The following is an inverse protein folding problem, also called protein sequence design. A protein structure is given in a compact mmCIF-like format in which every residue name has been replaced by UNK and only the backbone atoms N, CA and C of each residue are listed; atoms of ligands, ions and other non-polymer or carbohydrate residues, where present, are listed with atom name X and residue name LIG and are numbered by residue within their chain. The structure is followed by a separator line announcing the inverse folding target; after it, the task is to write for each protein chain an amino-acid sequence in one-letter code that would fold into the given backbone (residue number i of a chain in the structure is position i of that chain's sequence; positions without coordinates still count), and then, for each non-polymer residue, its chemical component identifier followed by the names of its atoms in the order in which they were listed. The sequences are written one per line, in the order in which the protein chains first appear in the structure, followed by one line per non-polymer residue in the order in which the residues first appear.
data_IF_770422262152
#
_entry.id   IF_770422262152
#
_cell.length_a   1.000
_cell.length_b   1.000
_cell.length_c   1.000
_cell.angle_alpha   90.00
_cell.angle_beta   90.00
_cell.angle_gamma   90.00
#
_symmetry.space_group_name_H-M   'P 1'
#
loop_
_entity.id
_entity.type
_entity.pdbx_description
1 polymer ?
#
# COMPACT_ATOMS: atom_id res chain seq x y z
N UNK A 1 -18.67 11.59 4.88
CA UNK A 1 -17.54 10.99 4.01
C UNK A 1 -16.42 12.05 4.57
N UNK A 2 -15.68 10.90 5.22
CA UNK A 2 -14.61 11.70 6.13
C UNK A 2 -12.90 11.95 4.69
N UNK A 3 -12.72 13.41 4.86
CA UNK A 3 -11.56 13.33 3.75
C UNK A 3 -10.40 13.06 4.71
N UNK A 4 -10.04 11.37 4.02
CA UNK A 4 -8.65 10.68 4.34
C UNK A 4 -7.24 11.53 3.82
N UNK A 5 -6.67 12.49 4.90
CA UNK A 5 -5.24 12.87 4.49
C UNK A 5 -4.35 12.25 4.02
N UNK A 6 -3.90 12.21 2.67
CA UNK A 6 -2.94 11.40 2.34
C UNK A 6 -1.20 12.19 2.52
N UNK A 7 -0.45 11.55 3.30
CA UNK A 7 1.07 12.15 3.19
C UNK A 7 1.87 11.09 1.83
N UNK A 8 2.42 11.82 1.52
CA UNK A 8 3.75 11.37 0.58
C UNK A 8 4.87 11.40 1.33
N UNK A 9 5.71 10.93 0.98
CA UNK A 9 7.04 10.41 1.19
C UNK A 9 7.60 10.21 0.04
N UNK A 10 8.61 11.38 -0.22
CA UNK A 10 9.54 10.82 -1.78
C UNK A 10 10.45 10.14 -0.99
N UNK A 11 11.21 9.38 -2.53
CA UNK A 11 12.51 8.75 -2.62
C UNK A 11 13.65 8.80 -1.43
N UNK A 12 13.51 10.25 -1.36
CA UNK A 12 14.87 10.86 -0.76
C UNK A 12 14.31 11.18 0.60
N UNK A 13 12.90 11.39 1.37
CA UNK A 13 12.34 11.27 2.63
C UNK A 13 12.68 9.27 2.91
N UNK A 14 12.21 8.53 2.28
CA UNK A 14 12.43 7.41 2.70
C UNK A 14 13.78 6.89 2.83
N UNK A 15 15.02 7.37 1.75
CA UNK A 15 15.92 7.03 2.22
C UNK A 15 16.66 7.71 3.60
N UNK A 16 16.55 8.82 3.66
CA UNK A 16 16.43 9.30 5.03
C UNK A 16 16.49 9.38 6.37
N UNK A 17 14.63 8.26 6.75
CA UNK A 17 14.35 7.60 7.38
C UNK A 17 15.13 6.51 7.82
N UNK A 18 15.56 5.25 6.47
CA UNK A 18 15.97 4.42 6.80
C UNK A 18 17.91 4.78 7.27
N UNK A 19 18.07 5.99 6.86
CA UNK A 19 19.19 6.32 7.51
C UNK A 19 19.41 6.29 8.62
N UNK A 20 18.34 7.39 9.62
CA UNK A 20 18.27 7.77 10.46
C UNK A 20 18.00 6.12 11.63
N UNK A 21 16.95 5.18 11.03
CA UNK A 21 16.97 3.87 11.55
C UNK A 21 18.39 2.96 11.54
N UNK A 22 19.14 2.78 10.61
CA UNK A 22 20.22 2.14 10.30
C UNK A 22 21.39 3.08 11.51
N UNK A 23 21.48 4.06 11.84
CA UNK A 23 21.87 4.58 12.47
C UNK A 23 21.58 4.45 14.48
N UNK A 24 20.16 4.21 14.12
CA UNK A 24 19.79 4.32 15.76
C UNK A 24 20.09 2.36 16.04
N UNK A 25 19.80 1.47 14.77
CA UNK A 25 19.93 0.32 15.01
C UNK A 25 21.53 -0.33 15.23
N UNK A 26 22.23 0.71 14.41
CA UNK A 26 23.92 0.06 14.96
C UNK A 26 24.13 0.96 16.69
N UNK A 27 23.68 1.86 17.05
CA UNK A 27 23.60 2.17 18.59
C UNK A 27 23.00 0.87 19.32
N UNK A 28 22.00 0.45 19.07
CA UNK A 28 21.46 -0.15 19.80
C UNK A 28 22.04 -1.75 19.50
N UNK A 29 22.64 -2.28 18.42
CA UNK A 29 23.54 -3.56 18.19
C UNK A 29 24.42 -2.99 19.18
N UNK A 30 25.58 -1.73 19.34
CA UNK A 30 26.71 -1.90 20.00
C UNK A 30 26.48 -2.17 21.63
N UNK A 31 25.43 -1.24 21.93
CA UNK A 31 24.91 -1.88 23.20
C UNK A 31 24.20 -2.87 23.92
N UNK A 32 24.15 -3.81 23.10
CA UNK A 32 23.92 -5.06 22.94
C UNK A 32 25.16 -6.42 23.06
N UNK A 33 25.95 -5.57 22.41
CA UNK A 33 27.32 -6.27 22.04
C UNK A 33 26.83 -7.14 20.38
N UNK A 34 25.78 -7.16 19.61
CA UNK A 34 25.58 -7.76 18.42
C UNK A 34 26.54 -6.78 17.48
N UNK A 35 27.15 -8.36 16.52
CA UNK A 35 28.11 -7.23 15.89
C UNK A 35 26.99 -7.15 14.48
N UNK A 36 27.42 -5.45 14.35
CA UNK A 36 26.36 -4.36 13.63
C UNK A 36 26.33 -5.54 12.15
N UNK A 37 27.34 -5.80 11.61
CA UNK A 37 27.32 -6.42 9.87
C UNK A 37 26.11 -7.73 9.70
N UNK A 38 25.42 -8.16 10.53
CA UNK A 38 24.19 -8.80 10.94
C UNK A 38 22.90 -8.27 10.57
N UNK A 39 22.97 -6.90 10.86
CA UNK A 39 21.11 -6.54 10.74
C UNK A 39 21.03 -5.19 10.44
N UNK A 40 21.32 -4.75 8.86
CA UNK A 40 20.95 -4.00 8.12
C UNK A 40 19.29 -4.04 8.17
N UNK A 41 18.49 -2.65 7.91
CA UNK A 41 17.45 -2.21 7.48
C UNK A 41 17.33 -2.76 5.79
N UNK A 42 16.88 -3.81 5.64
CA UNK A 42 16.13 -4.39 4.00
C UNK A 42 15.73 -3.32 3.71
N UNK A 43 14.66 -2.71 4.03
CA UNK A 43 13.98 -1.59 3.33
C UNK A 43 12.74 -0.87 4.42
N UNK A 44 12.46 0.18 3.53
CA UNK A 44 11.48 1.23 3.92
C UNK A 44 10.52 1.58 3.32
N UNK A 45 9.41 0.81 3.37
CA UNK A 45 8.23 1.74 2.44
C UNK A 45 7.21 2.04 3.22
N UNK A 46 6.22 3.57 2.34
CA UNK A 46 5.46 3.78 3.35
C UNK A 46 3.79 2.62 2.94
N UNK A 47 3.58 2.55 4.21
CA UNK A 47 1.69 2.03 4.20
C UNK A 47 1.05 3.06 2.74
N UNK A 48 1.52 2.07 1.79
CA UNK A 48 0.57 2.17 0.49
C UNK A 48 -0.57 0.76 -0.15
N UNK A 49 -1.03 0.69 -0.78
CA UNK A 49 -1.81 -0.70 -0.62
C UNK A 49 -1.32 -1.82 -0.67
N UNK A 50 0.28 -2.15 -0.66
CA UNK A 50 0.67 -2.90 -1.40
C UNK A 50 1.75 -3.40 -0.60
N UNK A 51 2.16 -2.27 0.93
CA UNK A 51 3.20 -2.44 1.66
C UNK A 51 2.57 -3.04 2.65
N UNK A 52 3.54 -4.62 2.36
CA UNK A 52 3.51 -5.63 3.68
C UNK A 52 1.98 -6.51 3.82
N UNK A 53 1.84 -7.50 2.79
CA UNK A 53 0.14 -8.40 2.42
C UNK A 53 0.25 -8.97 4.32
N UNK A 54 -0.59 -7.39 5.28
CA UNK A 54 -1.81 -7.98 5.87
C UNK A 54 -2.93 -8.63 5.28
N UNK A 55 -2.81 -8.53 3.74
CA UNK A 55 -3.88 -9.75 2.97
C UNK A 55 -3.89 -10.73 3.00
N UNK A 56 -2.51 -11.27 3.89
CA UNK A 56 -2.52 -12.78 4.62
C UNK A 56 -3.33 -12.45 5.84
N UNK A 57 -4.47 -11.81 6.05
CA UNK A 57 -5.23 -10.90 7.13
C UNK A 57 -6.79 -12.40 7.90
N UNK A 58 -6.74 -13.51 7.12
CA UNK A 58 -6.50 -14.61 8.09
C UNK A 58 -5.63 -15.74 8.24
N UNK A 59 -4.55 -15.56 7.37
CA UNK A 59 -3.72 -17.00 7.16
C UNK A 59 -2.20 -16.77 7.44
N UNK A 60 -1.86 -15.07 7.61
CA UNK A 60 -0.48 -14.84 7.54
C UNK A 60 -0.32 -13.97 9.03
N UNK A 61 -0.85 -13.35 9.91
CA UNK A 61 -1.01 -13.17 11.08
C UNK A 61 -1.46 -14.80 11.72
N UNK A 62 -1.30 -16.06 11.54
CA UNK A 62 -1.75 -16.95 11.80
C UNK A 62 -0.14 -17.82 12.66
N UNK A 63 0.67 -16.92 12.36
CA UNK A 63 2.06 -16.63 13.66
C UNK A 63 1.89 -15.99 14.66
N UNK A 64 2.33 -16.54 16.09
CA UNK A 64 1.96 -15.37 17.12
C UNK A 64 3.55 -14.32 16.53
N UNK A 65 2.73 -13.29 15.99
CA UNK A 65 3.52 -11.95 16.18
C UNK A 65 3.05 -11.10 17.62
N UNK A 66 4.01 -11.02 17.92
CA UNK A 66 3.92 -9.98 19.31
C UNK A 66 4.24 -8.52 19.06
N UNK A 67 3.30 -7.76 19.22
CA UNK A 67 2.92 -5.98 19.25
C UNK A 67 3.80 -5.53 20.32
N UNK A 68 4.51 -4.86 20.04
CA UNK A 68 5.22 -3.99 21.56
C UNK A 68 5.01 -2.50 20.76
N UNK A 69 4.24 -1.62 21.30
CA UNK A 69 4.29 -0.06 21.10
C UNK A 69 5.15 0.56 22.77
N UNK A 70 6.30 1.74 21.86
CA UNK A 70 6.27 2.73 23.43
C UNK A 70 5.09 3.46 23.99
N UNK A 71 5.31 3.74 24.97
CA UNK A 71 4.48 4.83 25.57
C UNK A 71 3.78 5.53 25.06
N UNK A 72 4.77 6.04 24.23
CA UNK A 72 3.98 7.33 23.31
C UNK A 72 3.42 6.67 22.14
N UNK A 73 2.61 5.35 21.38
CA UNK A 73 2.46 5.25 20.76
C UNK A 73 2.81 5.32 19.32
N UNK A 74 3.29 6.40 19.28
CA UNK A 74 4.56 6.69 17.89
C UNK A 74 5.31 5.58 16.83
N UNK A 75 5.34 4.20 17.81
CA UNK A 75 6.51 3.63 17.05
C UNK A 75 6.29 2.18 17.64
N UNK A 76 5.60 1.20 16.93
CA UNK A 76 5.30 -0.02 17.60
C UNK A 76 6.15 -1.13 16.25
N UNK A 77 6.72 -2.30 17.35
CA UNK A 77 7.55 -3.32 16.45
C UNK A 77 6.31 -4.28 16.50
N UNK A 78 6.76 -5.33 15.51
CA UNK A 78 5.75 -6.57 15.22
C UNK A 78 6.76 -7.73 15.30
N UNK A 79 7.06 -9.00 15.80
CA UNK A 79 8.66 -9.60 15.19
C UNK A 79 7.41 -10.83 15.92
N UNK A 80 8.17 -12.48 15.45
CA UNK A 80 7.68 -13.29 15.75
C UNK A 80 8.42 -14.59 16.68
N UNK A 81 7.90 -15.22 17.33
CA UNK A 81 8.55 -15.65 18.39
C UNK A 81 10.05 -16.58 17.84
N UNK A 82 10.14 -16.96 16.77
CA UNK A 82 11.18 -17.23 15.80
C UNK A 82 12.27 -16.22 15.88
N UNK A 83 11.88 -15.06 15.69
CA UNK A 83 12.78 -13.81 15.48
C UNK A 83 12.91 -13.61 17.33
N UNK A 84 12.42 -13.24 18.06
CA UNK A 84 12.70 -13.42 19.23
C UNK A 84 13.82 -14.56 19.90
N UNK A 85 13.47 -15.78 19.35
CA UNK A 85 14.62 -16.60 19.91
C UNK A 85 16.00 -16.67 18.91
N UNK A 86 16.11 -16.06 18.10
CA UNK A 86 16.75 -15.42 17.38
C UNK A 86 18.06 -14.85 17.85
N UNK A 87 17.46 -13.23 17.91
CA UNK A 87 18.10 -12.43 18.62
C UNK A 87 18.32 -12.78 19.71
N UNK A 88 17.46 -13.30 20.50
CA UNK A 88 18.32 -14.01 22.05
C UNK A 88 19.71 -14.81 21.56
N UNK A 89 19.47 -15.22 21.02
CA UNK A 89 21.08 -16.67 20.69
C UNK A 89 22.11 -15.03 20.04
N UNK A 90 22.13 -14.14 19.74
CA UNK A 90 22.84 -12.67 19.17
C UNK A 90 23.32 -12.00 20.73
N UNK A 91 22.55 -11.88 21.45
CA UNK A 91 22.54 -11.44 22.87
C UNK A 91 23.45 -12.07 23.74
N UNK A 92 22.90 -13.37 23.78
CA UNK A 92 23.73 -14.32 24.93
C UNK A 92 25.00 -15.04 24.10
N UNK A 93 25.14 -14.64 23.14
CA UNK A 93 26.07 -16.14 22.40
C UNK A 93 25.41 -17.26 22.46
N UNK A 94 25.66 -18.26 21.31
CA UNK A 94 25.61 -19.79 21.11
C UNK A 94 25.52 -20.41 22.41
N UNK A 95 26.52 -20.65 23.27
CA UNK A 95 26.93 -20.98 24.10
C UNK A 95 25.45 -20.99 25.13
N UNK A 96 25.12 -20.00 25.76
CA UNK A 96 23.77 -19.99 26.81
C UNK A 96 23.17 -20.97 26.58
N UNK A 97 22.61 -21.04 24.89
CA UNK A 97 21.41 -21.74 24.81
C UNK A 97 21.56 -23.45 25.31
N UNK A 98 22.65 -23.86 24.83
CA UNK A 98 22.94 -25.10 24.89
C UNK A 98 22.86 -25.33 26.60
N UNK A 99 23.06 -24.72 27.36
CA UNK A 99 23.20 -24.82 28.70
C UNK A 99 22.17 -24.52 29.97
N UNK A 100 20.68 -24.09 29.30
CA UNK A 100 19.58 -23.64 30.14
C UNK A 100 18.48 -24.34 29.47
N UNK A 101 18.18 -25.08 30.76
CA UNK A 101 17.22 -25.88 30.54
C UNK A 101 15.42 -25.60 29.84
N UNK A 102 14.74 -25.58 29.65
CA UNK A 102 13.41 -25.25 28.39
C UNK A 102 12.67 -24.23 29.81
N UNK A 103 12.95 -24.19 31.01
CA UNK A 103 12.12 -23.59 31.65
C UNK A 103 12.87 -22.19 31.84
N UNK A 104 14.40 -22.43 32.06
CA UNK A 104 14.84 -20.76 32.33
C UNK A 104 14.80 -19.82 31.14
N UNK A 105 14.58 -20.51 30.02
CA UNK A 105 14.39 -19.23 28.71
C UNK A 105 13.37 -18.67 29.07
N UNK A 106 12.37 -19.62 29.38
CA UNK A 106 11.04 -18.69 29.58
C UNK A 106 10.77 -17.01 30.42
N UNK A 107 11.48 -17.18 31.51
CA UNK A 107 11.53 -16.00 32.34
C UNK A 107 12.48 -15.02 32.50
N UNK A 108 13.88 -15.43 32.36
CA UNK A 108 14.64 -14.87 32.51
C UNK A 108 14.90 -14.12 31.02
N UNK A 109 15.23 -14.77 29.82
CA UNK A 109 15.15 -15.10 28.49
C UNK A 109 14.54 -13.83 28.21
N UNK A 110 13.30 -13.83 28.16
CA UNK A 110 12.25 -13.03 27.84
C UNK A 110 12.25 -12.09 28.22
N UNK A 111 12.50 -11.51 29.72
CA UNK A 111 13.36 -10.25 30.11
C UNK A 111 14.20 -9.81 29.75
N UNK A 112 15.29 -10.76 29.15
CA UNK A 112 16.17 -9.28 28.85
C UNK A 112 16.18 -9.36 27.28
N UNK A 113 15.55 -9.98 26.89
CA UNK A 113 15.07 -9.70 24.73
C UNK A 113 14.24 -8.31 25.44
N UNK A 114 13.00 -8.56 25.87
CA UNK A 114 11.75 -7.17 26.06
C UNK A 114 13.19 -5.96 26.60
N UNK A 115 13.91 -6.02 27.66
CA UNK A 115 14.40 -4.64 27.65
C UNK A 115 15.11 -3.95 26.77
N UNK A 116 16.25 -5.05 25.54
CA UNK A 116 16.60 -5.06 24.46
C UNK A 116 15.56 -4.44 23.20
N UNK A 117 14.44 -4.83 23.45
CA UNK A 117 13.34 -4.30 22.58
C UNK A 117 13.31 -2.68 22.90
N UNK A 118 13.14 -2.69 24.13
CA UNK A 118 12.67 -1.15 24.82
C UNK A 118 13.63 0.19 24.71
N UNK A 119 14.95 -0.97 24.50
CA UNK A 119 15.93 -0.03 24.59
C UNK A 119 16.10 0.77 22.63
N UNK A 120 15.96 -0.36 22.03
CA UNK A 120 15.85 -0.10 20.67
C UNK A 120 14.62 0.81 20.48
N UNK A 121 13.22 0.94 20.73
CA UNK A 121 12.78 1.82 20.63
C UNK A 121 12.52 3.15 21.52
N UNK A 122 13.70 2.90 22.40
CA UNK A 122 14.22 4.42 23.56
C UNK A 122 15.10 5.05 22.46
N UNK A 123 15.87 4.24 22.03
CA UNK A 123 17.19 4.67 20.89
C UNK A 123 16.55 5.77 19.72
N UNK A 124 15.89 4.52 19.29
CA UNK A 124 15.26 5.61 17.90
C UNK A 124 14.15 6.95 18.10
N UNK A 125 13.47 6.85 19.36
CA UNK A 125 13.03 7.83 20.01
C UNK A 125 14.28 8.76 20.87
N UNK A 126 14.71 8.58 20.92
CA UNK A 126 16.50 9.76 21.38
C UNK A 126 16.50 10.82 21.01
N UNK A 127 15.90 12.20 21.14
CA UNK A 127 15.87 12.67 20.48
C UNK A 127 14.36 13.38 19.96
N UNK A 128 13.12 12.52 20.32
CA UNK A 128 12.03 13.03 19.76
C UNK A 128 10.73 12.65 20.63
N UNK A 129 11.61 13.32 21.93
CA UNK A 129 10.23 13.46 23.42
C UNK A 129 9.09 14.26 23.04
N UNK A 130 8.82 15.09 21.94
CA UNK A 130 7.75 15.90 22.20
C UNK A 130 6.73 15.84 20.81
N UNK A 131 7.04 14.57 20.01
CA UNK A 131 5.93 14.39 18.93
C UNK A 131 4.70 13.31 19.55
N UNK A 132 3.60 14.62 20.37
CA UNK A 132 2.86 14.57 20.88
C UNK A 132 2.60 12.97 21.75
N UNK A 133 0.84 13.45 22.46
CA UNK A 133 0.39 12.66 23.47
C UNK A 133 -0.33 11.48 22.32
N UNK A 134 -0.15 10.99 21.53
CA UNK A 134 -0.99 10.18 20.51
C UNK A 134 -1.44 9.28 20.79
N UNK A 135 -1.77 8.21 21.59
CA UNK A 135 -1.54 7.05 21.52
C UNK A 135 -2.44 6.11 20.68
N UNK A 136 -1.57 6.19 19.86
CA UNK A 136 -2.12 5.88 18.34
C UNK A 136 -2.19 4.30 18.28
N UNK A 137 -3.81 3.88 18.05
CA UNK A 137 -3.87 2.14 17.90
C UNK A 137 -3.10 1.89 17.08
N UNK A 138 -2.94 0.46 16.64
CA UNK A 138 -2.42 -0.44 15.63
C UNK A 138 -3.19 -0.11 14.67
N UNK A 139 -4.40 -0.15 14.70
CA UNK A 139 -5.62 -0.14 13.76
C UNK A 139 -5.68 1.04 12.93
N UNK A 140 -5.26 2.30 13.54
CA UNK A 140 -5.16 3.68 12.89
C UNK A 140 -3.58 3.40 12.14
N UNK A 141 -2.58 2.78 12.65
CA UNK A 141 -1.47 3.05 11.52
C UNK A 141 -1.65 1.86 10.48
N UNK A 142 -1.98 0.73 10.45
CA UNK A 142 -2.73 -0.32 9.51
C UNK A 142 -3.98 0.68 8.64
N UNK A 143 -4.59 1.49 8.71
CA UNK A 143 -5.44 2.30 8.03
C UNK A 143 -4.96 2.39 6.57
N UNK A 144 -5.19 1.87 5.42
CA UNK A 144 -4.90 2.62 4.55
C UNK A 144 -4.98 4.18 4.61
N UNK A 145 -3.75 4.57 3.95
CA UNK A 145 -3.42 6.07 4.15
C UNK A 145 -3.37 6.86 5.11
N UNK A 146 -2.73 6.38 5.78
CA UNK A 146 -2.63 6.44 7.39
C UNK A 146 -1.43 7.47 7.45
N UNK A 147 -0.65 7.26 6.41
CA UNK A 147 0.70 7.83 6.65
C UNK A 147 2.06 6.81 7.00
N UNK A 148 1.90 5.99 7.73
CA UNK A 148 2.54 5.13 8.36
C UNK A 148 3.59 4.59 7.65
N UNK A 149 4.64 4.64 8.19
CA UNK A 149 5.90 3.73 7.28
C UNK A 149 6.31 2.59 7.85
N UNK A 150 6.55 1.49 7.51
CA UNK A 150 6.30 0.35 7.49
C UNK A 150 8.75 -0.25 7.32
N UNK A 151 9.22 0.27 8.37
CA UNK A 151 10.55 -0.78 7.68
C UNK A 151 10.59 -1.74 8.61
N UNK A 152 11.11 -2.63 7.45
CA UNK A 152 11.97 -3.95 8.25
C UNK A 152 13.06 -4.33 8.23
N UNK A 153 13.25 -4.67 9.24
CA UNK A 153 14.57 -5.03 9.98
C UNK A 153 14.76 -6.64 9.34
N UNK A 154 15.95 -7.38 9.17
CA UNK A 154 16.30 -8.59 8.92
C UNK A 154 17.33 -8.95 8.98
N UNK A 155 17.66 -10.04 10.12
CA UNK A 155 19.07 -11.26 10.44
C UNK A 155 18.61 -12.30 9.78
N UNK A 156 19.06 -12.49 8.72
CA UNK A 156 19.71 -13.97 7.96
C UNK A 156 17.81 -14.51 7.75
N UNK A 157 17.09 -15.55 8.46
CA UNK A 157 15.81 -15.83 8.34
C UNK A 157 14.64 -15.14 9.41
N UNK A 158 15.38 -14.27 10.55
CA UNK A 158 14.77 -13.16 11.26
C UNK A 158 14.14 -11.88 10.82
N UNK A 159 12.53 -11.79 10.94
CA UNK A 159 12.22 -10.10 10.34
C UNK A 159 11.57 -9.65 11.90
N UNK A 160 12.02 -8.06 11.81
CA UNK A 160 11.51 -7.47 12.58
C UNK A 160 10.84 -6.47 11.84
N UNK A 161 9.44 -5.93 12.15
CA UNK A 161 8.78 -4.97 11.22
C UNK A 161 8.48 -3.78 12.80
N UNK A 162 8.91 -3.04 11.97
CA UNK A 162 9.03 -1.18 12.58
C UNK A 162 7.89 -0.44 12.12
N UNK A 163 6.54 -0.24 12.64
CA UNK A 163 5.90 0.50 12.49
C UNK A 163 6.07 2.41 12.82
N UNK A 164 6.37 2.90 11.96
CA UNK A 164 6.57 4.38 12.47
C UNK A 164 5.02 5.02 12.20
N UNK A 165 4.38 6.28 13.38
CA UNK A 165 3.61 6.82 12.95
C UNK A 165 3.80 7.91 11.96
N UNK A 166 3.13 8.39 11.27
CA UNK A 166 3.25 9.42 10.22
C UNK A 166 4.36 10.83 10.57
N UNK A 167 4.40 11.02 12.29
CA UNK A 167 4.63 12.19 13.01
C UNK A 167 6.56 11.65 13.35
N UNK A 168 6.75 10.38 13.01
CA UNK A 168 8.04 10.35 13.93
C UNK A 168 8.51 9.91 12.10
N UNK A 169 8.12 9.28 11.32
CA UNK A 169 8.87 9.41 9.95
C UNK A 169 8.75 10.90 9.50
N UNK A 170 8.62 11.25 10.21
CA UNK A 170 8.27 12.99 8.94
C UNK A 170 9.67 13.42 9.94
N UNK A 171 9.74 13.45 11.53
CA UNK A 171 10.82 13.93 12.20
C UNK A 171 12.36 13.00 11.53
N UNK A 172 12.51 11.72 11.79
CA UNK A 172 13.44 11.16 10.81
C UNK A 172 13.61 11.28 9.43
N UNK A 173 12.74 11.81 8.71
CA UNK A 173 13.10 12.22 7.08
C UNK A 173 13.67 13.59 7.59
N UNK A 174 13.61 14.04 8.33
CA UNK A 174 13.86 15.79 8.44
C UNK A 174 13.11 16.72 7.72
N UNK A 175 12.14 16.19 6.99
CA UNK A 175 10.93 17.21 6.55
C UNK A 175 10.42 17.86 6.95
N UNK A 176 10.73 18.88 7.22
CA UNK A 176 9.86 20.05 8.27
C UNK A 176 9.14 20.83 6.93
N UNK A 177 8.79 20.14 6.24
CA UNK A 177 7.81 20.75 4.95
C UNK A 177 6.45 20.98 5.15
N UNK A 178 6.41 21.93 5.59
CA UNK A 178 4.70 22.45 5.77
C UNK A 178 3.88 21.53 4.72
N UNK A 179 2.93 20.91 5.45
CA UNK A 179 1.92 20.14 4.53
C UNK A 179 1.05 21.30 3.60
N UNK A 180 1.66 21.29 2.19
CA UNK A 180 0.36 21.94 1.24
C UNK A 180 -0.44 20.67 1.05
N UNK A 181 -1.47 21.63 1.93
CA UNK A 181 -2.85 21.09 1.44
C UNK A 181 -3.10 21.26 0.11
N UNK A 182 -2.62 19.96 -0.28
CA UNK A 182 -2.92 20.16 -2.31
C UNK A 182 -3.79 20.49 -2.36
N UNK A 183 -4.13 20.87 -3.51
CA UNK A 183 -5.55 21.55 -3.68
C UNK A 183 -6.53 20.24 -3.43
N UNK A 184 -7.94 20.34 -3.06
CA UNK A 184 -8.51 19.14 -2.74
C UNK A 184 -8.96 18.53 -3.92
N UNK A 185 -7.78 17.44 -3.92
CA UNK A 185 -7.92 15.80 -5.10
C UNK A 185 -9.10 16.00 -4.94
N UNK A 186 -9.60 16.13 -6.22
CA UNK A 186 -11.38 15.58 -7.32
C UNK A 186 -11.07 14.39 -6.77
N UNK A 187 -12.66 13.95 -6.38
CA UNK A 187 -13.28 12.40 -5.95
C UNK A 187 -12.67 11.74 -7.36
N UNK A 188 -12.71 10.51 -6.99
CA UNK A 188 -12.73 9.83 -8.32
C UNK A 188 -13.65 9.92 -8.94
N UNK A 189 -14.78 10.37 -8.44
CA UNK A 189 -16.06 10.14 -9.38
C UNK A 189 -15.95 11.94 -9.53
N UNK A 190 -15.46 12.82 -9.13
CA UNK A 190 -15.57 14.12 -10.13
C UNK A 190 -14.69 13.75 -11.28
N UNK A 191 -13.04 13.13 -11.54
CA UNK A 191 -12.42 12.77 -12.28
C UNK A 191 -13.13 12.24 -13.40
N UNK A 192 -14.18 10.99 -12.65
CA UNK A 192 -15.19 9.69 -13.79
C UNK A 192 -16.04 11.14 -14.22
N UNK A 193 -16.86 11.60 -13.67
CA UNK A 193 -17.87 11.97 -14.30
C UNK A 193 -17.81 13.67 -14.83
N UNK A 194 -16.09 14.20 -14.85
CA UNK A 194 -15.60 15.14 -16.01
C UNK A 194 -15.31 14.85 -17.11
N UNK A 195 -15.14 13.41 -17.30
CA UNK A 195 -14.64 12.75 -18.41
C UNK A 195 -15.68 12.40 -19.47
N UNK A 196 -15.10 13.35 -20.85
CA UNK A 196 -16.02 12.88 -21.81
C UNK A 196 -15.53 11.80 -22.71
N UNK A 197 -16.92 10.65 -23.05
CA UNK A 197 -16.51 9.57 -24.01
C UNK A 197 -16.92 9.90 -25.46
N UNK A 198 -16.42 10.08 -25.96
CA UNK A 198 -17.30 9.64 -27.52
C UNK A 198 -18.14 8.57 -27.83
N UNK A 199 -18.77 7.85 -27.77
CA UNK A 199 -19.33 6.75 -28.13
C UNK A 199 -19.81 6.69 -29.51
N UNK A 200 -19.58 5.76 -30.28
CA UNK A 200 -20.19 5.63 -31.87
C UNK A 200 -20.42 4.11 -31.70
N UNK A 201 -21.60 4.35 -32.15
CA UNK A 201 -22.73 2.92 -32.23
C UNK A 201 -22.83 3.04 -33.72
N UNK A 202 -22.40 1.73 -34.40
CA UNK A 202 -22.36 1.24 -36.44
C UNK A 202 -23.62 0.58 -36.36
N UNK A 203 -24.60 0.92 -37.47
CA UNK A 203 -25.60 0.17 -37.89
C UNK A 203 -25.43 -1.29 -38.75
N UNK A 204 -24.55 -1.11 -39.00
CA UNK A 204 -24.13 -2.15 -39.46
C UNK A 204 -23.25 -1.68 -40.59
N UNK A 205 -22.75 -2.65 -41.52
CA UNK A 205 -21.35 -1.90 -42.55
C UNK A 205 -21.94 -2.34 -44.09
N UNK A 206 -21.89 -2.15 -44.58
CA UNK A 206 -22.03 -2.92 -46.63
C UNK A 206 -20.77 -2.56 -47.39
N UNK A 207 -20.60 -3.47 -48.07
CA UNK A 207 -19.39 -3.24 -49.21
C UNK A 207 -19.90 -3.19 -50.45
N UNK A 208 -19.48 -2.31 -50.84
CA UNK A 208 -20.00 -1.58 -52.04
C UNK A 208 -19.04 -1.38 -53.07
N UNK A 209 -18.51 -1.44 -54.24
CA UNK A 209 -17.75 -1.08 -55.14
C UNK A 209 -17.81 0.37 -55.52
N UNK A 210 -16.77 0.89 -55.66
CA UNK A 210 -16.70 2.50 -56.51
C UNK A 210 -17.60 2.70 -57.06
N UNK A 211 -17.93 1.93 -58.42
CA UNK A 211 -18.82 1.61 -59.51
C UNK A 211 -19.93 1.77 -58.92
N UNK A 212 -20.90 1.35 -57.77
CA UNK A 212 -22.12 1.13 -57.08
C UNK A 212 -21.97 2.09 -56.40
N UNK A 213 -21.05 2.82 -55.87
CA UNK A 213 -21.22 4.20 -55.11
C UNK A 213 -21.27 5.40 -56.27
N UNK A 214 -21.02 4.99 -57.37
CA UNK A 214 -20.99 6.52 -58.33
C UNK A 214 -22.47 6.73 -58.56
N UNK A 215 -23.21 5.76 -58.94
CA UNK A 215 -24.79 5.42 -59.90
C UNK A 215 -25.51 5.40 -58.45
N UNK A 216 -25.40 5.37 -57.43
CA UNK A 216 -26.32 6.02 -56.51
C UNK A 216 -27.14 7.40 -56.34
N UNK A 217 -28.23 7.17 -56.09
CA UNK A 217 -29.19 8.04 -56.45
C UNK A 217 -30.37 8.19 -55.15
N UNK A 218 -31.50 9.15 -54.51
CA UNK A 218 -32.55 9.21 -53.74
C UNK A 218 -33.23 8.24 -54.34
N UNK A 219 -33.66 7.22 -53.26
CA UNK A 219 -34.50 5.77 -53.41
C UNK A 219 -33.76 5.00 -53.61
N UNK A 220 -32.65 4.37 -54.20
CA UNK A 220 -31.86 3.45 -53.72
C UNK A 220 -32.19 2.74 -52.31
N UNK A 221 -31.68 1.15 -52.03
CA UNK A 221 -31.82 1.22 -50.63
C UNK A 221 -30.58 0.09 -50.87
N UNK A 222 -29.57 0.77 -49.55
CA UNK A 222 -28.26 -0.24 -49.55
C UNK A 222 -28.55 -1.30 -48.36
N UNK A 223 -28.38 -2.69 -48.00
CA UNK A 223 -28.58 -3.84 -47.07
C UNK A 223 -27.09 -3.69 -46.76
N UNK A 224 -27.66 -3.62 -45.49
CA UNK A 224 -26.29 -3.62 -44.50
C UNK A 224 -26.25 -5.18 -43.95
N UNK A 225 -24.86 -5.31 -43.62
CA UNK A 225 -24.53 -6.99 -43.23
C UNK A 225 -25.24 -7.25 -41.25
N UNK A 226 -26.00 -6.22 -41.10
CA UNK A 226 -27.06 -6.22 -39.95
C UNK A 226 -28.39 -6.93 -39.93
N UNK A 227 -28.50 -8.20 -39.46
CA UNK A 227 -29.77 -9.24 -39.45
C UNK A 227 -30.72 -7.91 -38.50
N UNK A 228 -32.29 -7.78 -38.86
CA UNK A 228 -32.86 -7.70 -37.76
C UNK A 228 -32.87 -8.62 -36.18
N UNK A 229 -33.28 -7.60 -35.59
CA UNK A 229 -33.03 -8.10 -34.05
C UNK A 229 -31.68 -8.46 -33.79
N UNK A 230 -30.23 -8.21 -34.25
CA UNK A 230 -29.42 -8.34 -33.86
C UNK A 230 -28.63 -7.06 -32.80
N UNK A 231 -28.11 -7.33 -31.81
CA UNK A 231 -27.79 -5.79 -31.21
C UNK A 231 -26.47 -5.05 -32.03
N UNK A 232 -27.03 -4.00 -31.87
CA UNK A 232 -25.35 -2.62 -32.64
C UNK A 232 -24.13 -2.83 -31.47
N UNK A 233 -23.16 -3.23 -32.22
CA UNK A 233 -21.77 -2.95 -31.24
C UNK A 233 -21.86 -1.54 -31.39
N UNK A 234 -21.02 -1.47 -29.65
CA UNK A 234 -20.98 0.09 -29.34
C UNK A 234 -19.53 -0.02 -28.63
N UNK A 235 -18.59 0.90 -29.49
CA UNK A 235 -17.55 1.29 -29.65
C UNK A 235 -17.37 2.52 -28.76
N UNK A 236 -15.76 2.64 -28.35
CA UNK A 236 -15.12 4.12 -28.08
C UNK A 236 -14.76 4.65 -29.88
N UNK A 237 -15.13 6.53 -29.78
CA UNK A 237 -15.06 6.11 -30.87
C UNK A 237 -13.50 6.48 -31.37
N UNK A 238 -12.61 6.80 -30.25
CA UNK A 238 -10.94 7.16 -30.66
C UNK A 238 -10.07 5.97 -30.53
N UNK A 239 -10.51 4.87 -30.27
CA UNK A 239 -9.97 3.50 -30.14
C UNK A 239 -10.18 2.70 -30.92
N UNK A 240 -11.45 2.90 -31.24
CA UNK A 240 -12.60 1.53 -31.62
C UNK A 240 -12.91 0.35 -30.82
N UNK A 241 -12.66 0.57 -29.63
CA UNK A 241 -12.69 -0.79 -28.72
C UNK A 241 -14.38 -1.21 -28.31
N UNK A 242 -14.44 -2.16 -28.36
CA UNK A 242 -15.97 -2.37 -27.59
C UNK A 242 -16.09 -2.23 -26.58
N UNK A 243 -17.19 -1.84 -26.36
CA UNK A 243 -17.09 -1.60 -25.23
C UNK A 243 -18.76 -2.50 -24.87
N UNK A 244 -19.93 -2.41 -25.31
CA UNK A 244 -20.80 -3.67 -25.16
C UNK A 244 -21.53 -3.04 -26.01
N UNK A 245 -22.75 -4.10 -26.45
CA UNK A 245 -23.32 -4.44 -27.19
C UNK A 245 -25.06 -3.55 -26.54
N UNK A 246 -25.72 -3.59 -27.72
CA UNK A 246 -26.74 -2.57 -27.84
C UNK A 246 -28.04 -2.75 -28.38
N UNK A 247 -29.02 -2.70 -28.08
CA UNK A 247 -30.45 -2.72 -29.10
C UNK A 247 -30.64 -1.17 -29.41
N UNK A 248 -31.41 -1.00 -30.79
CA UNK A 248 -32.04 0.13 -31.37
C UNK A 248 -33.41 0.68 -30.41
N UNK A 249 -33.66 1.83 -30.12
CA UNK A 249 -34.74 1.97 -29.37
C UNK A 249 -35.20 3.38 -29.30
N UNK A 250 -36.06 3.73 -28.52
CA UNK A 250 -36.47 4.93 -28.87
C UNK A 250 -37.15 5.63 -27.28
N UNK A 251 -36.46 6.97 -27.60
CA UNK A 251 -36.54 7.74 -26.07
C UNK A 251 -36.70 9.13 -26.27
N UNK A 252 -38.05 9.68 -25.39
CA UNK A 252 -38.78 11.06 -25.77
C UNK A 252 -38.67 11.00 -27.37
N UNK A 253 -39.30 10.20 -28.18
CA UNK A 253 -39.51 10.34 -29.52
C UNK A 253 -38.34 10.39 -30.35
N UNK A 254 -36.86 10.03 -29.84
CA UNK A 254 -35.91 10.29 -30.16
C UNK A 254 -35.26 8.81 -30.28
N UNK A 255 -34.55 8.40 -31.77
CA UNK A 255 -33.57 7.16 -31.51
C UNK A 255 -32.34 7.05 -30.28
N UNK A 256 -32.35 5.78 -29.46
CA UNK A 256 -31.96 5.69 -28.49
C UNK A 256 -31.29 4.26 -28.49
N UNK A 257 -30.59 4.19 -27.77
CA UNK A 257 -29.77 2.63 -27.91
C UNK A 257 -30.30 1.89 -26.43
N UNK A 258 -30.39 0.86 -26.17
CA UNK A 258 -30.69 -0.14 -24.80
C UNK A 258 -29.54 -0.76 -24.33
N UNK A 259 -28.68 -0.56 -23.63
CA UNK A 259 -27.99 -1.23 -23.29
C UNK A 259 -28.32 -2.86 -22.66
N UNK A 260 -27.66 -3.78 -23.41
CA UNK A 260 -28.10 -5.05 -22.32
C UNK A 260 -26.66 -5.45 -21.49
N UNK A 261 -26.77 -5.08 -20.44
CA UNK A 261 -26.19 -6.43 -19.54
C UNK A 261 -25.77 -7.80 -19.43
#
# INVERSE_FOLDING_TARGET
MEVCKYTIFTKQDLAAIQAGLNSAISAWADKWFITVAALPVADTVVNGHEAVPLESGRQGLAGSFELRSHSSGACQLAYSSRTLQHLYSRITGDHVIKATSKDLFGTVGSAVLLQALDDLLAIILQGHDAASSEQIQLSQLLRKGSGTVVATITDQDSTIHLYLSQSLARMLSGTTGIIKTGAKLSSRQALIGSGKLKIQVTAGEAELRLADLMELRPGNVIRLNLKPNQPFTVQMADTQQVICHAYLGKRDNNKAIELTT
#
